data_IF_968004850994
#
_entry.id   IF_968004850994
#
_cell.length_a   1.000
_cell.length_b   1.000
_cell.length_c   1.000
_cell.angle_alpha   90.00
_cell.angle_beta   90.00
_cell.angle_gamma   90.00
#
_symmetry.space_group_name_H-M   'P 1'
#
loop_
_entity.id
_entity.type
_entity.pdbx_description
1 polymer ?
#
# COMPACT_ATOMS: atom_id res chain seq x y z
N UNK A 1 -16.40 6.35 15.68
CA UNK A 1 -15.71 8.23 15.65
C UNK A 1 -15.03 8.08 14.57
N UNK A 2 -15.44 9.21 13.56
CA UNK A 2 -14.77 9.85 13.25
C UNK A 2 -13.94 10.67 13.44
N UNK A 3 -12.16 10.81 13.15
CA UNK A 3 -11.19 11.73 13.81
C UNK A 3 -11.15 13.07 13.16
N UNK A 4 -11.94 12.69 11.63
CA UNK A 4 -11.48 13.72 10.22
C UNK A 4 -12.57 14.67 10.23
N UNK A 5 -12.37 16.21 9.83
CA UNK A 5 -13.56 17.03 9.65
C UNK A 5 -13.15 17.80 8.21
N UNK A 6 -14.25 17.46 7.03
CA UNK A 6 -14.26 17.74 5.53
C UNK A 6 -15.38 17.52 5.00
N UNK A 7 -15.35 17.68 3.70
CA UNK A 7 -16.39 17.07 2.72
C UNK A 7 -16.62 15.66 2.64
N UNK A 8 -17.25 15.11 2.32
CA UNK A 8 -16.97 13.55 1.85
C UNK A 8 -15.68 13.37 1.16
N UNK A 9 -15.95 13.72 0.06
CA UNK A 9 -15.00 14.21 -1.10
C UNK A 9 -13.15 13.68 -0.45
N UNK A 10 -13.49 14.79 0.23
CA UNK A 10 -11.46 15.17 0.83
C UNK A 10 -11.66 14.10 2.12
N UNK A 11 -12.64 14.06 2.64
CA UNK A 11 -12.47 12.58 3.74
C UNK A 11 -11.84 10.98 3.23
N UNK A 12 -12.50 10.99 1.42
CA UNK A 12 -12.46 9.64 1.00
C UNK A 12 -11.17 10.01 0.53
N UNK A 13 -10.95 11.39 -0.16
CA UNK A 13 -9.20 11.12 -0.92
C UNK A 13 -7.82 11.39 0.26
N UNK A 14 -8.25 11.48 1.44
CA UNK A 14 -6.80 11.64 2.37
C UNK A 14 -7.37 11.44 3.63
N UNK A 15 -7.72 9.96 3.89
CA UNK A 15 -8.14 9.42 5.21
C UNK A 15 -6.83 9.68 6.07
N UNK A 16 -7.35 10.17 7.23
CA UNK A 16 -6.15 10.23 8.31
C UNK A 16 -6.20 9.42 9.61
N UNK A 17 -7.65 8.44 9.45
CA UNK A 17 -7.69 7.34 10.17
C UNK A 17 -7.42 5.96 9.38
N UNK A 18 -7.66 5.11 10.33
CA UNK A 18 -7.55 3.37 9.38
C UNK A 18 -8.50 3.60 9.44
N UNK A 19 -9.78 3.82 10.19
CA UNK A 19 -11.24 3.55 10.32
C UNK A 19 -11.76 4.23 8.58
N UNK A 20 -11.42 5.15 8.72
CA UNK A 20 -11.72 6.33 7.18
C UNK A 20 -11.11 4.90 5.98
N UNK A 21 -9.85 4.80 6.11
CA UNK A 21 -9.28 3.96 5.34
C UNK A 21 -9.71 2.36 4.45
N UNK A 22 -10.02 1.86 6.10
CA UNK A 22 -10.70 0.51 5.69
C UNK A 22 -11.73 0.76 5.16
N UNK A 23 -12.54 1.72 5.51
CA UNK A 23 -13.94 1.56 4.70
C UNK A 23 -14.10 2.40 3.20
N UNK A 24 -13.34 2.84 2.77
CA UNK A 24 -12.93 3.12 1.51
C UNK A 24 -12.22 2.17 1.13
N UNK A 25 -11.54 1.06 1.84
CA UNK A 25 -10.70 0.21 1.17
C UNK A 25 -9.57 0.33 0.56
N UNK A 26 -8.86 1.57 0.97
CA UNK A 26 -7.44 2.03 0.54
C UNK A 26 -6.47 1.53 1.75
N UNK A 27 -5.01 1.31 1.34
CA UNK A 27 -4.00 1.13 2.35
C UNK A 27 -3.43 2.49 2.88
N UNK A 28 -3.54 2.24 4.23
CA UNK A 28 -3.01 3.59 5.15
C UNK A 28 -1.88 3.66 5.80
N UNK A 29 -1.17 4.44 5.56
CA UNK A 29 0.66 4.20 6.47
C UNK A 29 0.31 5.49 6.93
N UNK A 30 1.57 5.58 8.09
CA UNK A 30 1.88 6.81 8.79
C UNK A 30 3.38 6.64 8.88
N UNK A 31 4.17 8.19 8.69
CA UNK A 31 5.48 8.32 8.63
C UNK A 31 6.20 9.44 8.53
N UNK A 32 7.41 9.86 8.86
CA UNK A 32 8.04 10.84 8.58
C UNK A 32 8.85 10.91 7.38
N UNK A 33 8.35 11.73 6.80
CA UNK A 33 9.15 12.54 5.60
C UNK A 33 10.44 13.24 5.25
N UNK A 34 11.13 13.14 4.59
CA UNK A 34 12.63 14.31 4.48
C UNK A 34 12.71 14.44 3.17
N UNK A 35 12.40 15.06 2.45
CA UNK A 35 12.87 15.00 1.04
C UNK A 35 11.56 13.86 0.05
N UNK A 36 12.32 13.14 -0.75
CA UNK A 36 11.51 11.85 -0.88
C UNK A 36 11.78 10.84 -0.42
N UNK A 37 12.25 10.79 0.91
CA UNK A 37 12.52 9.74 1.39
C UNK A 37 10.97 9.57 2.59
N UNK A 38 10.84 8.12 3.07
CA UNK A 38 9.59 8.06 3.89
C UNK A 38 9.90 6.78 5.00
N UNK A 39 10.27 7.44 6.34
CA UNK A 39 9.98 6.50 6.99
C UNK A 39 9.04 6.50 7.80
N UNK A 40 8.23 4.70 7.43
CA UNK A 40 7.04 4.48 8.28
C UNK A 40 7.38 4.63 9.88
N UNK A 41 6.02 4.59 10.10
CA UNK A 41 6.50 4.24 12.08
C UNK A 41 6.80 3.05 11.77
N UNK A 42 6.96 2.20 11.39
CA UNK A 42 7.73 0.80 11.91
C UNK A 42 8.84 0.89 11.28
N UNK A 43 9.40 1.43 10.57
CA UNK A 43 11.26 1.84 10.13
C UNK A 43 11.25 1.13 8.77
N UNK A 44 9.96 1.07 8.06
CA UNK A 44 10.09 0.77 6.45
C UNK A 44 10.43 2.09 6.01
N UNK A 45 11.57 1.79 4.62
CA UNK A 45 11.87 2.84 3.71
C UNK A 45 10.86 3.00 2.25
N UNK A 46 10.35 3.99 1.83
CA UNK A 46 9.64 3.93 0.73
C UNK A 46 10.42 5.38 0.46
N UNK A 47 10.30 5.17 -1.10
CA UNK A 47 10.63 6.43 -2.15
C UNK A 47 8.91 7.21 -2.60
N UNK A 48 9.23 8.37 -2.29
CA UNK A 48 7.95 9.48 -3.14
C UNK A 48 8.46 10.04 -4.27
N UNK A 49 7.46 10.26 -4.71
CA UNK A 49 7.47 10.99 -5.95
C UNK A 49 8.01 12.53 -5.82
N UNK A 50 7.49 13.28 -5.03
CA UNK A 50 7.47 14.17 -4.48
C UNK A 50 8.05 14.50 -3.36
N UNK A 51 8.41 15.99 -3.03
CA UNK A 51 9.40 16.23 -1.66
C UNK A 51 7.92 16.69 -0.38
N UNK A 52 8.32 16.29 0.51
CA UNK A 52 7.83 16.30 1.56
C UNK A 52 8.27 16.29 3.08
N UNK A 53 8.12 16.72 4.10
CA UNK A 53 8.65 17.06 5.19
C UNK A 53 8.48 17.26 6.28
N UNK A 54 8.11 16.26 7.09
CA UNK A 54 7.77 15.82 8.99
C UNK A 54 7.12 14.75 8.47
N UNK A 55 6.05 15.29 9.71
CA UNK A 55 4.85 14.38 9.68
C UNK A 55 3.94 13.61 8.88
N UNK A 56 3.79 12.40 8.16
CA UNK A 56 2.59 12.31 6.82
C UNK A 56 1.86 11.46 7.24
N UNK A 57 0.90 11.20 6.61
CA UNK A 57 -0.16 10.04 5.92
C UNK A 57 0.08 9.90 4.54
N UNK A 58 -0.12 8.60 4.42
CA UNK A 58 0.53 7.93 2.97
C UNK A 58 -0.61 7.30 2.59
N UNK A 59 -1.50 7.15 1.57
CA UNK A 59 -2.42 6.48 1.09
C UNK A 59 -1.77 5.14 -0.10
N UNK A 60 -2.53 4.52 -0.51
CA UNK A 60 -1.57 3.35 -1.79
C UNK A 60 -3.29 2.64 -2.50
N UNK A 61 -3.58 3.23 -3.44
CA UNK A 61 -4.90 1.76 -3.88
C UNK A 61 -3.67 0.40 -3.68
N UNK A 62 -5.04 -0.82 -3.32
CA UNK A 62 -4.32 -1.73 -3.25
C UNK A 62 -4.52 -2.63 -4.71
N UNK A 63 -5.18 -1.73 -5.82
CA UNK A 63 -4.61 -2.47 -7.14
C UNK A 63 -3.41 -1.84 -7.95
N UNK A 64 -2.80 -0.65 -6.86
CA UNK A 64 -1.46 -0.41 -7.56
C UNK A 64 -0.24 -1.48 -6.89
N UNK A 65 -0.46 -2.24 -5.90
CA UNK A 65 0.48 -2.95 -5.16
C UNK A 65 0.59 -4.25 -6.40
N UNK A 66 1.67 -4.07 -6.84
CA UNK A 66 2.08 -5.14 -8.00
C UNK A 66 3.26 -6.05 -7.46
N UNK A 67 2.63 -7.84 -7.51
CA UNK A 67 3.28 -8.67 -7.18
C UNK A 67 3.90 -10.06 -8.11
N UNK A 68 4.81 -10.25 -7.65
CA UNK A 68 6.03 -10.70 -8.22
C UNK A 68 6.55 -11.96 -7.40
N UNK A 69 6.76 -13.02 -8.22
CA UNK A 69 7.68 -13.97 -7.88
C UNK A 69 8.94 -14.06 -7.87
N UNK A 70 9.41 -13.19 -8.63
CA UNK A 70 11.26 -12.87 -8.99
C UNK A 70 11.14 -11.36 -8.37
N UNK A 71 12.32 -11.18 -8.29
CA UNK A 71 12.77 -9.42 -8.21
C UNK A 71 12.52 -9.05 -9.57
N UNK A 72 11.82 -7.73 -9.28
CA UNK A 72 11.28 -7.27 -10.43
C UNK A 72 12.15 -6.13 -10.93
N UNK A 73 12.29 -6.23 -12.27
CA UNK A 73 13.19 -5.49 -13.14
C UNK A 73 12.55 -4.04 -13.76
N UNK A 74 13.12 -2.89 -13.72
CA UNK A 74 12.76 -1.64 -14.21
C UNK A 74 12.64 -1.11 -13.52
N UNK A 75 11.68 0.06 -13.76
CA UNK A 75 11.62 1.67 -13.03
C UNK A 75 10.92 1.63 -11.48
N UNK A 76 10.21 0.49 -11.00
CA UNK A 76 9.57 0.73 -9.92
C UNK A 76 10.57 0.70 -8.37
N UNK A 77 10.58 2.32 -8.14
CA UNK A 77 11.42 2.64 -6.66
C UNK A 77 11.52 2.34 -5.45
N UNK A 78 10.20 1.43 -5.47
CA UNK A 78 9.86 0.53 -4.11
C UNK A 78 9.55 -0.45 -4.71
N UNK A 79 10.65 -1.59 -4.28
CA UNK A 79 10.45 -3.08 -4.16
C UNK A 79 10.80 -3.90 -2.99
N UNK A 80 10.17 -4.84 -2.26
CA UNK A 80 10.67 -5.65 -1.71
C UNK A 80 10.21 -6.86 -1.48
N UNK A 81 10.68 -7.63 -1.10
CA UNK A 81 10.50 -9.28 -0.67
C UNK A 81 8.72 -9.22 1.00
N UNK A 82 8.15 -9.73 0.67
CA UNK A 82 6.97 -10.05 1.78
C UNK A 82 6.52 -11.51 1.82
N UNK A 83 5.77 -11.59 2.92
CA UNK A 83 5.12 -13.37 3.13
C UNK A 83 3.14 -13.02 2.46
N UNK A 84 2.69 -13.31 2.06
CA UNK A 84 1.08 -13.59 1.60
C UNK A 84 1.01 -13.82 2.78
N UNK A 85 -0.16 -13.03 3.78
CA UNK A 85 -0.69 -13.28 5.20
C UNK A 85 -1.80 -14.02 4.83
N UNK A 86 -2.79 -13.90 4.08
CA UNK A 86 -3.95 -14.45 3.69
C UNK A 86 -5.10 -13.96 2.03
N UNK A 87 -5.31 -14.64 1.80
CA UNK A 87 -6.02 -14.50 0.54
C UNK A 87 -8.00 -14.22 0.57
N UNK A 88 -8.23 -13.64 0.03
CA UNK A 88 -9.85 -13.49 0.18
C UNK A 88 -10.19 -12.83 -1.13
N UNK A 89 -10.92 -13.88 -1.30
CA UNK A 89 -12.01 -13.74 -2.88
C UNK A 89 -12.94 -12.65 -2.72
N UNK A 90 -13.42 -11.40 -3.45
CA UNK A 90 -14.21 -10.32 -3.11
C UNK A 90 -14.96 -9.95 -4.29
N UNK A 91 -15.73 -10.31 -5.08
CA UNK A 91 -16.42 -10.39 -6.57
C UNK A 91 -15.70 -11.27 -7.47
N UNK A 92 -15.51 -10.38 -8.07
CA UNK A 92 -13.58 -11.32 -9.56
C UNK A 92 -12.60 -10.81 -8.74
N UNK A 93 -12.26 -10.16 -7.72
CA UNK A 93 -11.04 -10.10 -7.56
C UNK A 93 -10.52 -10.17 -6.04
N UNK A 94 -9.19 -10.96 -5.94
CA UNK A 94 -8.44 -10.92 -5.06
C UNK A 94 -7.72 -10.41 -3.96
N UNK A 95 -8.21 -9.77 -3.16
CA UNK A 95 -7.49 -9.10 -2.04
C UNK A 95 -6.67 -9.91 -0.76
N UNK A 96 -5.20 -9.46 -1.20
CA UNK A 96 -4.09 -10.26 -0.45
C UNK A 96 -3.50 -9.07 0.69
N UNK A 97 -3.62 -9.86 1.74
CA UNK A 97 -2.89 -9.31 2.64
C UNK A 97 -1.43 -9.74 2.49
N UNK A 98 -0.38 -8.80 2.51
CA UNK A 98 0.74 -8.87 3.08
C UNK A 98 1.02 -8.18 4.69
N UNK A 99 2.63 -9.21 4.51
CA UNK A 99 3.30 -8.53 6.31
C UNK A 99 4.07 -7.67 6.26
N UNK A 100 4.85 -7.95 7.32
CA UNK A 100 6.37 -7.10 7.62
C UNK A 100 6.92 -7.29 5.89
N UNK A 101 8.15 -5.66 5.56
CA UNK A 101 8.06 -4.51 6.40
C UNK A 101 7.26 -3.87 6.30
N UNK A 102 6.36 -3.72 5.23
CA UNK A 102 5.37 -2.90 4.77
C UNK A 102 4.20 -3.49 4.77
N UNK A 103 3.06 -3.35 5.98
CA UNK A 103 1.90 -4.39 5.42
C UNK A 103 1.25 -3.89 4.93
N UNK A 104 0.43 -3.99 3.70
CA UNK A 104 -0.50 -3.65 2.48
C UNK A 104 -1.37 -4.78 2.25
N UNK A 105 -2.55 -4.42 1.87
CA UNK A 105 -3.70 -4.70 0.88
C UNK A 105 -3.43 -4.82 -0.42
N UNK A 106 -3.16 -6.00 -1.47
CA UNK A 106 -3.02 -5.61 -2.68
C UNK A 106 -4.10 -6.17 -3.47
N UNK A 107 -4.84 -5.40 -4.46
CA UNK A 107 -5.17 -6.04 -5.58
C UNK A 107 -5.53 -6.55 -6.40
N UNK A 108 -5.29 -8.03 -6.64
CA UNK A 108 -5.19 -8.47 -8.21
C UNK A 108 -6.55 -9.16 -8.87
N UNK A 109 -6.37 -9.94 -9.86
CA UNK A 109 -7.63 -10.72 -10.97
C UNK A 109 -7.01 -11.94 -10.23
N UNK A 110 -8.38 -12.87 -10.32
CA UNK A 110 -8.31 -14.16 -10.34
C UNK A 110 -7.11 -15.22 -11.50
N UNK A 111 -7.36 -14.18 -12.74
CA UNK A 111 -6.39 -14.71 -13.30
C UNK A 111 -4.49 -14.84 -12.79
N UNK A 112 -4.81 -13.65 -12.28
CA UNK A 112 -3.10 -13.05 -11.74
C UNK A 112 -2.82 -13.71 -10.41
N UNK A 113 -3.29 -14.46 -9.47
CA UNK A 113 -3.50 -15.79 -8.76
C UNK A 113 -3.44 -16.41 -9.07
N UNK A 114 -4.06 -17.02 -10.34
CA UNK A 114 -3.88 -18.12 -10.88
C UNK A 114 -2.68 -17.97 -11.38
N UNK A 115 -1.87 -17.58 -12.27
CA UNK A 115 -0.81 -17.05 -13.02
C UNK A 115 0.18 -17.58 -11.78
N UNK A 116 0.41 -16.45 -10.45
CA UNK A 116 1.17 -16.38 -9.47
C UNK A 116 1.20 -18.31 -9.05
N UNK A 117 0.66 -18.69 -9.16
CA UNK A 117 -0.10 -19.65 -7.73
C UNK A 117 0.43 -19.46 -6.46
N UNK A 118 -0.47 -18.28 -5.95
CA UNK A 118 -0.17 -17.83 -4.57
C UNK A 118 -0.34 -18.98 -3.66
N UNK A 119 -0.29 -19.01 -2.48
CA UNK A 119 -1.35 -19.24 -1.40
C UNK A 119 -0.53 -17.95 -0.32
N UNK A 120 -1.53 -18.54 0.83
CA UNK A 120 -1.20 -18.37 1.90
C UNK A 120 0.23 -18.76 2.48
N UNK A 121 1.25 -18.14 2.94
CA UNK A 121 2.51 -18.34 3.82
C UNK A 121 3.35 -18.07 2.42
N UNK A 122 3.66 -17.87 1.41
CA UNK A 122 4.17 -17.71 0.38
C UNK A 122 5.07 -16.55 0.39
N UNK A 123 6.24 -16.52 0.28
CA UNK A 123 7.07 -15.63 -0.24
C UNK A 123 6.76 -14.67 -1.67
N UNK A 124 6.49 -13.47 -1.33
CA UNK A 124 6.53 -12.76 -2.51
C UNK A 124 7.07 -11.21 -2.79
N UNK A 125 7.20 -10.72 -4.05
CA UNK A 125 7.87 -9.74 -4.53
C UNK A 125 6.81 -8.56 -4.67
N UNK A 126 6.90 -7.49 -3.54
CA UNK A 126 6.17 -6.14 -4.22
C UNK A 126 6.76 -5.23 -4.24
N UNK A 127 5.87 -4.40 -6.00
CA UNK A 127 6.69 -3.39 -6.00
C UNK A 127 5.64 -2.20 -6.16
N UNK A 128 6.21 -1.52 -6.33
CA UNK A 128 4.93 0.35 -6.13
C UNK A 128 5.66 1.21 -6.84
N UNK A 129 4.84 1.59 -7.49
CA UNK A 129 5.29 2.88 -8.18
C UNK A 129 5.49 4.07 -7.29
N UNK A 130 6.75 5.07 -7.02
CA UNK A 130 6.53 5.96 -6.34
C UNK A 130 5.23 7.20 -6.64
N UNK A 131 4.72 6.89 -7.51
CA UNK A 131 3.41 7.74 -8.47
C UNK A 131 2.52 7.25 -7.98
N UNK A 132 2.42 6.40 -7.81
CA UNK A 132 1.15 5.79 -6.72
C UNK A 132 1.04 6.17 -5.52
N UNK A 133 2.40 6.89 -5.05
CA UNK A 133 2.03 6.64 -3.33
C UNK A 133 1.24 8.46 -3.34
N UNK A 134 0.32 8.38 -2.31
CA UNK A 134 -0.02 9.54 -2.35
C UNK A 134 0.13 10.33 -0.63
N UNK A 135 1.11 11.44 -1.14
CA UNK A 135 1.55 12.10 0.65
C UNK A 135 0.89 13.39 1.10
N UNK A 136 0.33 13.38 2.06
CA UNK A 136 -0.22 14.62 2.92
C UNK A 136 -0.20 14.87 3.89
N UNK A 137 0.28 15.85 5.12
CA UNK A 137 0.26 16.29 6.23
C UNK A 137 -0.71 15.25 7.08
N UNK A 138 -0.11 14.44 8.27
CA UNK A 138 -0.68 13.86 9.48
C UNK A 138 -1.78 15.05 10.30
#
# INVERSE_FOLDING_TARGET
>A
QITQVGTLAEVMARPRSRYVADLIGTNLLHGTASGTTLTTDQGATLTLAETHHGEVAVTLAPAAVALHRSPPEGSPRNRWSTTVRHLDLVGDRVRVGLGDPVPLTAEITTAARAELDLREGDEIWVAVKATEIVAYPR
#
